data_IF_005876130621
#
_entry.id   IF_005876130621
#
_cell.length_a   1.000
_cell.length_b   1.000
_cell.length_c   1.000
_cell.angle_alpha   90.00
_cell.angle_beta   90.00
_cell.angle_gamma   90.00
#
_symmetry.space_group_name_H-M   'P 1'
#
loop_
_entity.id
_entity.type
_entity.pdbx_description
1 polymer ?
#
# COMPACT_ATOMS: atom_id res chain seq x y z
N UNK A 1 41.82 -5.08 11.34
CA UNK A 1 40.78 -4.52 10.40
C UNK A 1 40.94 -2.99 10.58
N UNK A 2 41.38 -2.51 11.07
CA UNK A 2 41.25 -0.55 11.38
C UNK A 2 39.53 0.05 10.97
N UNK A 3 38.37 -0.95 10.99
CA UNK A 3 36.97 -0.65 11.22
C UNK A 3 37.16 -0.17 13.02
N UNK A 4 35.93 0.58 13.35
CA UNK A 4 35.46 1.17 14.32
C UNK A 4 34.48 0.14 15.09
N UNK A 5 34.91 -0.27 16.44
CA UNK A 5 34.08 -1.63 16.94
C UNK A 5 33.12 -0.98 17.78
N UNK A 6 31.89 -1.41 16.78
CA UNK A 6 30.57 -0.99 16.92
C UNK A 6 29.95 -1.49 18.61
N UNK A 7 31.18 -2.38 18.81
CA UNK A 7 30.38 -3.15 20.03
C UNK A 7 31.17 -2.23 21.31
N UNK A 8 32.37 -1.83 21.18
CA UNK A 8 32.76 -1.05 22.66
C UNK A 8 32.40 0.56 22.21
N UNK A 9 31.49 1.27 21.01
CA UNK A 9 30.77 2.23 21.96
C UNK A 9 29.69 2.39 22.64
N UNK A 10 29.68 3.38 23.61
CA UNK A 10 28.57 3.39 24.83
C UNK A 10 27.32 3.01 24.39
N UNK A 11 26.70 2.56 24.69
CA UNK A 11 25.22 2.39 24.23
C UNK A 11 24.38 3.93 24.52
N UNK A 12 23.65 4.24 23.77
CA UNK A 12 22.94 5.52 23.43
C UNK A 12 21.90 5.20 24.27
N UNK A 13 21.95 6.91 25.09
CA UNK A 13 21.07 6.79 26.06
C UNK A 13 19.80 7.70 25.19
N UNK A 14 18.81 7.24 24.85
CA UNK A 14 17.73 7.60 24.34
C UNK A 14 16.93 8.60 25.33
N UNK A 15 17.53 9.39 25.68
CA UNK A 15 17.08 10.53 26.16
C UNK A 15 16.14 11.80 26.07
N UNK A 16 14.72 11.97 26.09
CA UNK A 16 13.82 13.05 25.55
C UNK A 16 14.69 14.36 25.96
N UNK A 17 15.55 14.89 24.57
CA UNK A 17 16.44 15.60 24.32
C UNK A 17 15.59 16.99 24.72
N UNK A 18 13.74 17.68 24.72
CA UNK A 18 12.81 18.42 24.96
C UNK A 18 11.76 18.00 26.59
N UNK A 19 12.69 19.15 27.38
CA UNK A 19 11.45 18.46 28.98
C UNK A 19 10.27 18.47 28.39
N UNK A 20 9.71 17.76 29.08
CA UNK A 20 7.92 17.68 28.83
C UNK A 20 7.18 18.52 29.10
N UNK A 21 6.38 19.16 28.29
CA UNK A 21 5.49 20.27 28.51
C UNK A 21 4.15 19.72 28.34
N UNK A 22 2.96 19.81 28.75
CA UNK A 22 1.80 19.36 28.75
C UNK A 22 1.34 20.56 27.97
N UNK A 23 0.38 19.79 27.12
CA UNK A 23 -1.25 20.40 25.97
C UNK A 23 -1.53 21.44 26.82
N UNK A 24 -1.08 22.32 26.08
CA UNK A 24 -1.85 24.14 27.06
C UNK A 24 -3.66 24.33 26.36
N UNK A 25 -3.70 23.69 24.82
CA UNK A 25 -5.28 23.86 24.82
C UNK A 25 -5.72 22.58 24.12
N UNK A 26 -7.16 22.74 24.10
CA UNK A 26 -7.99 21.37 23.70
C UNK A 26 -7.39 20.67 21.95
N UNK A 27 -6.47 21.81 21.13
CA UNK A 27 -6.39 21.06 20.16
C UNK A 27 -4.64 20.78 19.89
N UNK A 28 -3.74 21.22 20.77
CA UNK A 28 -2.63 21.02 21.44
C UNK A 28 -2.57 19.05 22.06
N UNK A 29 -3.93 19.00 22.94
CA UNK A 29 -4.10 17.84 23.25
C UNK A 29 -4.20 16.57 22.30
N UNK A 30 -5.49 16.86 21.53
CA UNK A 30 -5.60 16.41 20.13
C UNK A 30 -4.50 16.00 19.47
N UNK A 31 -4.03 16.73 18.81
CA UNK A 31 -2.49 17.12 18.30
C UNK A 31 -1.86 16.04 18.61
N UNK A 32 -1.48 16.07 20.50
CA UNK A 32 -0.52 14.99 20.77
C UNK A 32 -0.59 13.43 21.23
N UNK A 33 -2.26 13.41 21.32
CA UNK A 33 -2.96 12.27 21.00
C UNK A 33 -2.70 11.42 19.43
N UNK A 34 -3.00 12.14 18.90
CA UNK A 34 -2.80 12.05 17.11
C UNK A 34 -1.17 11.69 17.19
N UNK A 35 -0.19 12.17 17.71
CA UNK A 35 1.15 12.07 17.26
C UNK A 35 1.04 10.75 17.96
N UNK A 36 1.26 10.28 19.66
CA UNK A 36 1.45 9.31 20.14
C UNK A 36 0.91 8.17 19.68
N UNK A 37 -0.10 7.77 19.27
CA UNK A 37 -0.88 7.10 18.55
C UNK A 37 -0.03 6.26 17.26
N UNK A 38 -0.05 7.50 16.26
CA UNK A 38 0.54 7.29 14.96
C UNK A 38 2.16 6.72 15.15
N UNK A 39 2.82 6.81 16.20
CA UNK A 39 4.39 6.89 16.40
C UNK A 39 4.32 6.04 17.26
N UNK A 40 3.31 5.21 17.58
CA UNK A 40 3.12 3.73 18.64
C UNK A 40 3.94 4.79 19.89
N UNK A 41 3.47 5.77 20.96
CA UNK A 41 4.26 6.85 21.88
C UNK A 41 3.22 6.39 22.92
N UNK A 42 3.30 6.28 24.26
CA UNK A 42 2.64 6.05 25.05
C UNK A 42 2.50 8.28 25.37
N UNK A 43 2.94 8.99 25.35
CA UNK A 43 2.02 10.22 25.51
C UNK A 43 3.76 11.17 24.48
N UNK A 44 2.57 12.37 24.16
CA UNK A 44 3.91 13.20 23.53
C UNK A 44 3.44 14.68 24.27
N UNK A 45 4.50 15.43 24.39
CA UNK A 45 4.27 16.91 24.75
C UNK A 45 4.26 17.60 23.86
N UNK A 46 4.02 19.18 24.01
CA UNK A 46 3.68 20.12 22.92
C UNK A 46 5.16 20.49 22.43
N UNK A 47 6.01 20.37 22.87
CA UNK A 47 7.18 20.78 22.49
C UNK A 47 8.25 19.61 21.80
N UNK A 48 7.45 18.36 21.62
CA UNK A 48 8.30 16.99 20.94
C UNK A 48 8.03 17.38 19.57
N UNK A 49 9.36 17.51 18.84
CA UNK A 49 9.27 17.35 17.62
C UNK A 49 9.22 15.68 16.93
N UNK A 50 8.00 16.07 15.59
CA UNK A 50 7.50 14.83 15.01
C UNK A 50 8.49 13.78 14.70
N UNK A 51 9.37 14.45 13.89
CA UNK A 51 11.20 13.63 13.53
C UNK A 51 11.58 13.55 14.41
N UNK A 52 11.92 14.17 15.64
CA UNK A 52 12.58 13.47 16.20
C UNK A 52 11.96 12.40 17.45
N UNK A 53 10.77 12.13 17.24
CA UNK A 53 10.32 11.31 17.89
C UNK A 53 9.71 10.03 16.70
N UNK A 54 10.77 9.75 15.52
CA UNK A 54 11.00 8.74 14.65
C UNK A 54 9.58 8.94 13.45
N UNK A 55 9.29 10.25 13.39
CA UNK A 55 8.34 10.05 12.22
C UNK A 55 9.22 10.40 11.40
N UNK A 56 8.51 9.66 10.21
CA UNK A 56 9.02 9.36 8.69
C UNK A 56 7.49 10.11 8.25
N UNK A 57 7.97 10.16 5.99
CA UNK A 57 6.99 10.58 5.32
C UNK A 57 5.74 9.53 5.27
N UNK A 58 5.80 8.41 5.93
CA UNK A 58 4.59 7.63 5.90
C UNK A 58 3.86 7.94 6.93
N UNK A 59 4.32 8.03 8.26
CA UNK A 59 3.40 8.30 9.63
C UNK A 59 3.04 9.71 9.12
N UNK A 60 3.82 10.82 8.63
CA UNK A 60 3.08 11.87 8.15
C UNK A 60 1.98 12.09 7.69
N UNK A 61 1.96 10.89 6.78
CA UNK A 61 0.57 11.21 5.51
C UNK A 61 -0.54 10.42 6.24
N UNK A 62 0.22 9.25 7.52
CA UNK A 62 -1.21 8.88 8.42
C UNK A 62 -1.54 9.98 9.53
N UNK A 63 -0.51 10.84 9.90
CA UNK A 63 -0.87 12.31 11.10
C UNK A 63 -1.74 12.92 10.18
N UNK A 64 -1.50 13.25 9.03
CA UNK A 64 -2.31 14.67 8.22
C UNK A 64 -3.74 13.81 7.99
N UNK A 65 -3.85 12.39 7.53
CA UNK A 65 -5.45 11.63 6.96
C UNK A 65 -5.82 11.57 8.61
N UNK A 66 -5.10 11.35 9.65
CA UNK A 66 -6.01 11.41 10.96
C UNK A 66 -6.33 12.83 11.60
N UNK A 67 -5.93 13.95 11.62
CA UNK A 67 -6.07 15.09 11.60
C UNK A 67 -7.60 15.55 11.00
N UNK A 68 -7.62 14.95 9.68
CA UNK A 68 -8.85 14.86 8.51
C UNK A 68 -9.65 14.71 9.32
N UNK A 69 -9.83 13.14 9.51
CA UNK A 69 -11.12 12.50 10.42
C UNK A 69 -10.87 13.12 11.45
N UNK A 70 -10.49 13.58 12.52
CA UNK A 70 -10.75 14.08 14.00
C UNK A 70 -11.23 15.11 14.37
N UNK A 71 -10.12 16.31 13.40
CA UNK A 71 -10.52 17.70 13.73
C UNK A 71 -11.43 18.63 12.47
N UNK A 72 -11.55 17.31 11.32
CA UNK A 72 -12.23 18.05 9.82
C UNK A 72 -11.64 18.90 9.26
N UNK A 73 -9.71 19.48 9.43
CA UNK A 73 -9.44 20.39 9.02
C UNK A 73 -8.16 19.83 8.04
N UNK A 74 -7.82 20.29 6.88
CA UNK A 74 -6.71 19.71 6.18
C UNK A 74 -5.47 20.14 6.55
N UNK A 75 -4.43 19.44 6.57
CA UNK A 75 -3.04 19.99 6.92
C UNK A 75 -2.39 19.53 5.56
N UNK A 76 -1.91 20.09 4.71
CA UNK A 76 -0.68 19.79 3.75
C UNK A 76 0.53 19.46 4.47
N UNK A 77 1.29 18.26 4.15
CA UNK A 77 2.15 17.69 4.29
C UNK A 77 3.23 18.61 4.46
N UNK A 78 3.61 19.83 3.94
CA UNK A 78 4.61 20.31 4.30
C UNK A 78 4.30 21.48 5.04
N UNK A 79 3.00 21.54 5.67
CA UNK A 79 2.84 22.07 7.01
C UNK A 79 3.38 21.29 8.29
N UNK A 80 3.74 20.33 8.37
CA UNK A 80 4.24 18.85 9.32
C UNK A 80 5.23 19.36 8.91
N UNK A 81 6.19 19.69 8.11
CA UNK A 81 7.64 19.86 8.07
C UNK A 81 7.95 20.96 8.66
N UNK A 82 7.39 22.73 8.21
CA UNK A 82 7.95 23.21 8.93
C UNK A 82 7.02 23.59 10.20
N UNK A 83 5.99 22.61 11.18
CA UNK A 83 5.43 23.62 12.24
C UNK A 83 5.58 22.04 12.83
N UNK A 84 6.94 21.28 13.25
CA UNK A 84 7.22 19.77 13.69
C UNK A 84 6.66 19.37 14.70
N UNK A 85 6.29 20.11 15.46
CA UNK A 85 5.85 20.06 17.32
C UNK A 85 4.70 20.37 17.13
N UNK A 86 4.38 19.71 18.51
CA UNK A 86 2.22 19.65 18.48
C UNK A 86 1.87 21.26 18.53
N UNK A 87 2.96 21.89 19.38
CA UNK A 87 2.49 23.54 20.01
C UNK A 87 2.39 24.27 18.10
N UNK A 88 3.70 24.35 17.21
CA UNK A 88 3.86 24.57 16.14
C UNK A 88 2.51 24.70 14.96
N UNK A 89 2.12 23.31 15.59
CA UNK A 89 1.34 22.82 14.29
C UNK A 89 -0.06 23.03 14.70
N UNK A 90 -0.52 23.05 15.73
CA UNK A 90 -1.28 24.01 16.59
C UNK A 90 -1.91 25.33 16.07
N UNK A 91 -0.87 25.97 16.53
CA UNK A 91 -0.50 27.48 15.97
C UNK A 91 -0.59 27.72 14.65
N UNK A 92 -0.48 26.87 13.91
CA UNK A 92 -0.37 26.86 12.38
C UNK A 92 -1.65 26.69 11.60
N UNK A 93 -2.90 25.42 12.27
CA UNK A 93 -3.73 25.45 12.20
C UNK A 93 -4.72 26.70 12.62
N UNK A 94 -4.32 27.22 13.53
CA UNK A 94 -5.23 28.75 13.94
C UNK A 94 -5.05 29.53 12.99
N UNK A 95 -3.90 29.83 12.72
CA UNK A 95 -3.48 30.42 12.01
C UNK A 95 -4.30 30.10 10.45
N UNK A 96 -4.88 29.25 10.37
CA UNK A 96 -5.32 29.03 8.79
C UNK A 96 -6.86 28.23 8.48
N UNK A 97 -7.49 28.43 9.95
CA UNK A 97 -8.73 28.00 10.17
C UNK A 97 -9.56 28.39 8.73
N UNK A 98 -10.57 27.37 8.52
CA UNK A 98 -10.72 28.13 6.92
C UNK A 98 -10.50 27.87 5.71
N UNK A 99 -9.59 27.37 5.77
CA UNK A 99 -8.84 26.77 4.29
C UNK A 99 -9.89 25.90 3.91
N UNK A 100 -10.10 25.52 2.62
CA UNK A 100 -11.13 25.13 1.95
C UNK A 100 -10.72 23.11 1.97
N UNK A 101 -11.40 22.13 3.16
CA UNK A 101 -11.31 20.60 3.01
C UNK A 101 -11.36 20.44 1.54
N UNK A 102 -10.48 19.46 1.42
CA UNK A 102 -10.42 18.95 0.10
C UNK A 102 -11.93 17.63 0.40
N UNK A 103 -12.46 17.85 -0.88
CA UNK A 103 -13.87 17.39 -0.77
C UNK A 103 -13.56 16.14 -0.43
N UNK A 104 -14.64 15.70 0.48
CA UNK A 104 -14.65 14.10 1.25
C UNK A 104 -14.66 13.10 -0.41
N UNK A 105 -13.46 11.94 -0.44
CA UNK A 105 -14.24 10.73 -1.46
C UNK A 105 -15.53 10.31 -0.96
N UNK A 106 -16.76 10.59 -1.55
CA UNK A 106 -17.89 10.45 -1.47
C UNK A 106 -18.62 8.83 -2.57
N UNK A 107 -19.19 8.25 -2.44
CA UNK A 107 -19.60 7.29 -3.60
C UNK A 107 -20.48 8.48 -4.58
N UNK A 108 -19.70 8.12 -5.53
CA UNK A 108 -20.22 8.93 -6.89
C UNK A 108 -21.17 8.06 -8.01
N UNK A 109 -22.04 8.61 -8.54
CA UNK A 109 -22.57 7.65 -9.73
C UNK A 109 -21.71 7.53 -11.01
N UNK A 110 -21.65 5.95 -11.26
CA UNK A 110 -20.80 5.66 -12.07
C UNK A 110 -20.96 6.05 -13.62
N UNK A 111 -19.96 6.61 -14.09
CA UNK A 111 -20.26 6.81 -15.58
C UNK A 111 -20.19 5.74 -15.82
N UNK A 112 -20.65 6.06 -17.72
CA UNK A 112 -20.65 5.19 -18.43
C UNK A 112 -19.40 4.33 -18.66
N UNK A 113 -18.18 5.48 -19.05
CA UNK A 113 -16.69 5.07 -19.21
C UNK A 113 -16.41 5.73 -17.64
N UNK A 114 -15.10 4.81 -17.02
CA UNK A 114 -15.18 5.62 -15.64
C UNK A 114 -12.92 5.49 -16.76
N UNK A 115 -13.04 7.29 -16.28
CA UNK A 115 -11.83 8.01 -16.81
C UNK A 115 -10.40 6.69 -15.62
N UNK A 116 -9.32 6.93 -16.67
CA UNK A 116 -8.31 6.52 -16.05
C UNK A 116 -7.86 7.43 -14.95
N UNK A 117 -7.35 6.98 -14.02
CA UNK A 117 -6.35 8.62 -12.85
C UNK A 117 -5.35 8.57 -13.92
N UNK A 118 -4.96 9.64 -13.40
CA UNK A 118 -3.51 10.10 -13.80
C UNK A 118 -2.14 9.40 -13.90
N UNK A 119 -2.17 8.67 -12.80
CA UNK A 119 -1.02 7.79 -12.91
C UNK A 119 -1.42 6.25 -13.31
N UNK A 120 -2.50 5.98 -13.97
CA UNK A 120 -3.05 5.19 -15.01
C UNK A 120 -2.72 5.09 -16.05
N UNK A 121 -3.06 6.52 -16.25
CA UNK A 121 -2.50 7.61 -17.56
C UNK A 121 -1.47 7.48 -18.78
N UNK A 122 -0.37 7.49 -17.60
CA UNK A 122 0.95 6.91 -17.86
C UNK A 122 1.74 6.49 -17.78
N UNK A 123 0.85 5.32 -17.52
CA UNK A 123 1.04 3.80 -17.10
C UNK A 123 0.36 2.92 -18.69
N UNK A 124 -0.82 3.46 -18.67
CA UNK A 124 -1.33 2.63 -20.40
C UNK A 124 -0.90 3.14 -21.30
N UNK A 125 -0.54 5.16 -21.43
CA UNK A 125 0.27 5.19 -22.12
C UNK A 125 1.56 4.43 -22.55
N UNK A 126 2.41 4.26 -21.72
CA UNK A 126 4.00 3.57 -21.96
C UNK A 126 3.69 2.21 -22.27
N UNK A 127 2.20 1.41 -22.16
CA UNK A 127 2.04 0.28 -22.07
C UNK A 127 1.61 0.39 -23.75
N UNK A 128 0.74 1.35 -24.03
CA UNK A 128 0.52 1.22 -25.52
C UNK A 128 1.75 1.35 -26.65
N UNK A 129 2.58 2.31 -25.77
CA UNK A 129 3.96 2.86 -26.47
C UNK A 129 4.76 1.61 -27.06
N UNK A 130 5.14 1.47 -26.04
CA UNK A 130 6.71 0.08 -26.22
C UNK A 130 5.58 -0.91 -25.96
N UNK A 131 4.52 -1.36 -25.63
CA UNK A 131 3.87 -2.51 -25.91
C UNK A 131 3.82 -3.75 -24.76
N UNK A 132 3.25 -4.75 -24.43
CA UNK A 132 3.10 -5.57 -23.28
C UNK A 132 4.62 -5.80 -22.57
N UNK A 133 4.89 -5.63 -21.43
CA UNK A 133 6.17 -6.14 -20.46
C UNK A 133 6.16 -6.34 -19.39
N UNK A 134 7.19 -7.10 -18.63
CA UNK A 134 6.84 -7.56 -17.32
C UNK A 134 7.99 -5.96 -16.49
N UNK A 135 8.04 -4.80 -17.17
CA UNK A 135 8.83 -3.68 -16.51
C UNK A 135 7.70 -3.19 -15.32
N UNK A 136 6.52 -3.28 -15.79
CA UNK A 136 5.54 -2.12 -14.33
C UNK A 136 5.00 -3.81 -13.73
N UNK A 137 5.61 -5.07 -13.38
CA UNK A 137 5.33 -6.16 -12.58
C UNK A 137 5.84 -5.69 -11.48
N UNK A 138 4.65 -6.00 -9.98
CA UNK A 138 5.17 -6.18 -8.97
C UNK A 138 4.63 -7.43 -8.33
N UNK A 139 5.74 -8.25 -8.54
CA UNK A 139 5.64 -9.98 -8.14
C UNK A 139 5.62 -10.02 -6.81
N UNK A 140 4.72 -10.74 -6.27
CA UNK A 140 4.45 -11.09 -4.60
C UNK A 140 5.43 -12.70 -5.04
N UNK A 141 5.95 -13.50 -4.27
CA UNK A 141 5.88 -14.87 -3.90
C UNK A 141 6.37 -14.87 -2.81
N UNK A 142 5.34 -16.25 -2.30
CA UNK A 142 5.28 -16.78 -0.95
C UNK A 142 5.64 -18.13 -0.78
N UNK A 143 6.17 -18.68 -0.16
CA UNK A 143 7.15 -19.83 -0.07
C UNK A 143 5.67 -20.68 1.65
N UNK A 144 4.86 -21.90 0.92
CA UNK A 144 4.06 -22.34 1.54
C UNK A 144 4.65 -23.44 2.20
N UNK A 145 4.49 -23.89 3.48
CA UNK A 145 5.26 -25.32 4.14
C UNK A 145 3.71 -25.60 4.51
N UNK A 146 3.77 -27.14 4.57
CA UNK A 146 2.78 -28.13 4.93
C UNK A 146 1.36 -28.50 4.31
N UNK A 147 0.38 -28.89 4.91
CA UNK A 147 -1.13 -29.10 4.64
C UNK A 147 -1.72 -27.40 3.69
N UNK A 148 -1.78 -27.90 2.43
CA UNK A 148 -2.83 -26.79 1.58
C UNK A 148 -3.71 -27.19 1.12
N UNK A 149 -4.89 -26.23 1.44
CA UNK A 149 -6.17 -26.70 0.66
C UNK A 149 -6.08 -25.78 -0.73
N UNK A 150 -6.11 -26.05 -1.57
CA UNK A 150 -5.90 -25.27 -2.89
C UNK A 150 -7.33 -24.85 -3.45
N UNK A 151 -8.40 -25.67 -3.21
CA UNK A 151 -9.83 -24.97 -3.35
C UNK A 151 -10.17 -23.95 -1.97
N UNK A 152 -9.52 -23.96 -0.92
CA UNK A 152 -9.69 -22.60 -0.12
C UNK A 152 -9.08 -21.87 -0.83
N UNK A 153 -7.79 -22.18 -1.01
CA UNK A 153 -6.88 -20.52 -1.79
C UNK A 153 -7.65 -20.17 -2.58
N UNK A 154 -8.00 -21.47 -3.90
CA UNK A 154 -8.96 -20.41 -4.83
C UNK A 154 -10.04 -19.51 -4.68
N UNK A 155 -10.88 -20.21 -3.42
CA UNK A 155 -12.01 -19.09 -3.10
C UNK A 155 -11.35 -17.93 -1.75
N UNK A 156 -10.50 -18.26 -1.64
CA UNK A 156 -10.01 -16.48 -0.92
C UNK A 156 -9.45 -15.65 -1.91
N UNK A 157 -8.55 -16.19 -3.42
CA UNK A 157 -8.40 -15.35 -4.02
C UNK A 157 -9.53 -14.77 -4.80
N UNK A 158 -10.60 -15.73 -5.32
CA UNK A 158 -12.14 -15.18 -5.64
C UNK A 158 -12.66 -14.35 -4.82
N UNK A 159 -12.74 -13.67 -3.21
CA UNK A 159 -12.88 -13.38 -2.84
C UNK A 159 -12.43 -11.95 -2.99
N UNK A 160 -11.05 -12.01 -2.60
CA UNK A 160 -10.30 -10.95 -2.74
C UNK A 160 -10.72 -10.35 -4.22
N UNK A 161 -10.59 -10.59 -5.21
CA UNK A 161 -10.81 -10.51 -6.41
C UNK A 161 -12.34 -9.85 -6.58
N UNK A 162 -13.48 -10.13 -5.80
CA UNK A 162 -14.72 -9.58 -6.14
C UNK A 162 -14.75 -8.59 -5.31
N UNK A 163 -14.17 -8.25 -4.03
CA UNK A 163 -13.90 -7.20 -3.07
C UNK A 163 -13.06 -6.13 -3.81
N UNK A 164 -11.84 -5.99 -4.64
CA UNK A 164 -11.17 -4.79 -4.76
C UNK A 164 -11.06 -5.26 -6.44
N UNK A 165 -11.78 -4.03 -6.70
CA UNK A 165 -12.54 -3.13 -8.34
C UNK A 165 -11.32 -3.48 -9.05
N UNK A 166 -10.38 -3.05 -8.74
CA UNK A 166 -8.67 -2.83 -9.64
C UNK A 166 -8.58 -4.38 -9.63
N UNK A 167 -8.53 -5.37 -9.46
CA UNK A 167 -7.90 -6.08 -9.74
C UNK A 167 -8.63 -7.25 -10.55
N UNK A 168 -9.54 -6.56 -10.90
CA UNK A 168 -10.51 -7.02 -12.29
C UNK A 168 -10.66 -5.92 -13.27
N UNK A 169 -10.38 -5.35 -13.31
CA UNK A 169 -10.18 -4.02 -14.16
C UNK A 169 -9.11 -4.47 -15.69
N UNK A 170 -9.95 -3.85 -16.58
CA UNK A 170 -9.40 -3.74 -18.45
C UNK A 170 -9.31 -2.21 -18.36
N UNK A 171 -8.53 -2.31 -19.22
CA UNK A 171 -8.15 -0.84 -19.73
C UNK A 171 -8.15 -0.44 -21.37
N UNK A 172 -9.21 0.29 -21.63
CA UNK A 172 -9.55 0.41 -23.04
C UNK A 172 -9.50 1.75 -23.58
N UNK A 173 -9.47 2.00 -24.88
CA UNK A 173 -9.84 3.58 -25.17
C UNK A 173 -11.19 2.78 -26.23
N UNK A 174 -11.81 4.44 -26.50
CA UNK A 174 -12.92 4.72 -27.33
C UNK A 174 -13.12 5.95 -27.12
N UNK A 175 -12.99 5.99 -28.48
CA UNK A 175 -13.22 7.52 -29.10
C UNK A 175 -12.25 8.86 -29.01
N UNK A 176 -10.88 8.05 -28.61
CA UNK A 176 -9.77 8.45 -28.47
C UNK A 176 -9.43 8.38 -26.73
N UNK A 177 -10.38 7.80 -25.65
CA UNK A 177 -10.42 8.31 -24.49
C UNK A 177 -9.90 7.21 -23.65
N UNK A 178 -9.12 7.01 -22.53
CA UNK A 178 -8.95 6.25 -22.48
C UNK A 178 -9.67 5.51 -21.09
N UNK A 179 -10.50 4.63 -20.85
CA UNK A 179 -11.38 4.29 -20.11
C UNK A 179 -11.03 2.92 -18.95
N UNK A 180 -11.20 3.00 -18.29
CA UNK A 180 -11.34 1.73 -17.05
C UNK A 180 -12.77 0.82 -17.18
N UNK A 181 -12.53 -0.41 -17.44
CA UNK A 181 -13.78 -1.29 -17.68
C UNK A 181 -13.57 -2.30 -16.94
N UNK A 182 -14.28 -2.20 -15.51
CA UNK A 182 -14.27 -3.12 -14.50
C UNK A 182 -15.15 -4.50 -14.92
N UNK A 183 -14.72 -5.18 -14.62
CA UNK A 183 -15.42 -6.73 -15.43
C UNK A 183 -16.44 -7.00 -13.93
N UNK A 184 -16.95 -7.70 -14.18
CA UNK A 184 -17.86 -8.82 -13.15
C UNK A 184 -16.98 -9.63 -12.36
N UNK A 185 -17.19 -9.70 -10.82
CA UNK A 185 -16.30 -10.55 -10.01
C UNK A 185 -16.59 -12.13 -10.70
N UNK A 186 -15.55 -12.41 -11.90
CA UNK A 186 -15.67 -14.00 -12.38
C UNK A 186 -14.41 -13.96 -11.25
N UNK A 187 -14.06 -15.69 -11.05
CA UNK A 187 -13.02 -16.19 -10.35
C UNK A 187 -11.81 -16.14 -11.24
N UNK A 188 -10.75 -15.27 -10.23
CA UNK A 188 -9.27 -15.54 -11.15
C UNK A 188 -8.41 -16.74 -10.83
N UNK A 189 -8.16 -17.05 -12.55
CA UNK A 189 -7.75 -18.75 -12.29
C UNK A 189 -6.69 -19.03 -11.89
N UNK A 190 -6.69 -19.43 -10.89
CA UNK A 190 -5.24 -20.03 -9.88
C UNK A 190 -4.82 -21.12 -10.58
N UNK A 191 -3.94 -20.87 -11.01
CA UNK A 191 -2.81 -22.16 -11.97
C UNK A 191 -2.39 -22.67 -11.18
N UNK A 192 -2.27 -23.69 -11.39
CA UNK A 192 -1.49 -25.11 -10.10
C UNK A 192 -0.88 -26.02 -11.68
N UNK A 193 0.72 -25.57 -11.14
CA UNK A 193 1.59 -26.59 -12.40
C UNK A 193 2.90 -27.40 -10.93
N UNK A 194 3.29 -28.09 -11.83
CA UNK A 194 4.26 -28.76 -10.27
C UNK A 194 5.80 -28.54 -10.84
N UNK A 195 6.62 -28.29 -10.15
CA UNK A 195 7.80 -27.92 -10.67
C UNK A 195 8.64 -29.32 -11.09
N UNK A 196 8.83 -28.45 -12.62
CA UNK A 196 9.91 -29.34 -13.64
C UNK A 196 11.12 -30.18 -13.21
N UNK A 197 11.13 -31.54 -13.06
CA UNK A 197 12.13 -31.99 -12.87
C UNK A 197 13.55 -31.37 -13.59
N UNK A 198 14.61 -31.11 -12.60
CA UNK A 198 15.91 -30.15 -12.77
C UNK A 198 15.82 -28.92 -12.60
N UNK A 199 14.19 -28.50 -12.92
CA UNK A 199 14.37 -27.05 -12.89
C UNK A 199 14.14 -26.28 -11.36
N UNK A 200 15.55 -25.07 -10.99
CA UNK A 200 15.43 -24.38 -9.33
C UNK A 200 14.09 -23.96 -9.49
N UNK A 201 13.36 -23.94 -8.09
CA UNK A 201 12.11 -23.04 -7.72
C UNK A 201 12.30 -21.30 -8.11
N UNK A 202 13.23 -21.18 -7.97
CA UNK A 202 13.83 -19.39 -8.44
C UNK A 202 13.76 -19.26 -9.78
N UNK A 203 13.65 -20.25 -10.57
CA UNK A 203 13.60 -19.70 -12.22
C UNK A 203 11.97 -20.03 -12.36
N UNK A 204 11.80 -20.94 -11.73
CA UNK A 204 9.89 -21.43 -12.11
C UNK A 204 9.18 -19.95 -11.45
N UNK A 205 9.94 -19.66 -10.20
CA UNK A 205 9.34 -18.05 -9.84
C UNK A 205 9.74 -16.66 -10.46
N UNK A 206 10.92 -16.74 -11.38
CA UNK A 206 11.08 -15.44 -12.13
C UNK A 206 10.29 -16.10 -13.14
N UNK A 207 10.52 -17.26 -14.27
CA UNK A 207 9.54 -17.26 -15.08
C UNK A 207 8.03 -16.70 -15.04
N UNK A 208 7.34 -16.96 -13.94
CA UNK A 208 5.50 -17.03 -13.44
C UNK A 208 6.03 -15.15 -12.88
N UNK A 209 6.72 -14.65 -12.79
CA UNK A 209 6.65 -13.29 -12.39
C UNK A 209 7.11 -12.00 -13.79
N UNK A 210 7.56 -13.04 -14.74
CA UNK A 210 7.95 -11.82 -15.59
C UNK A 210 6.78 -12.19 -17.26
N UNK A 211 5.28 -12.82 -16.56
CA UNK A 211 4.50 -12.30 -17.10
C UNK A 211 4.23 -11.15 -17.79
N UNK A 212 3.62 -11.22 -19.64
CA UNK A 212 3.39 -10.02 -19.66
C UNK A 212 2.21 -9.82 -19.98
N UNK A 213 1.36 -8.59 -19.42
CA UNK A 213 0.08 -8.90 -19.27
C UNK A 213 -0.71 -7.50 -20.38
N UNK A 214 -1.52 -8.38 -21.18
CA UNK A 214 -2.15 -7.55 -21.94
C UNK A 214 -3.48 -6.88 -21.56
N UNK A 215 -3.36 -5.62 -21.34
CA UNK A 215 -4.03 -4.71 -20.41
C UNK A 215 -5.58 -4.76 -20.73
N UNK A 216 -5.44 -4.74 -22.07
CA UNK A 216 -6.61 -4.46 -22.78
C UNK A 216 -7.77 -5.83 -22.75
N UNK A 217 -7.76 -6.87 -22.63
CA UNK A 217 -8.37 -8.01 -22.51
C UNK A 217 -7.87 -8.88 -21.40
N UNK A 218 -6.95 -8.89 -20.18
CA UNK A 218 -6.66 -9.37 -19.48
C UNK A 218 -6.32 -9.00 -18.02
N UNK A 219 -6.80 -9.23 -16.69
CA UNK A 219 -6.73 -8.24 -15.96
C UNK A 219 -5.46 -8.54 -14.93
N UNK A 220 -5.52 -7.37 -14.63
CA UNK A 220 -3.81 -6.76 -14.45
C UNK A 220 -3.94 -8.09 -12.78
N UNK A 221 -3.75 -9.10 -12.69
CA UNK A 221 -3.42 -9.79 -11.61
C UNK A 221 -3.29 -11.45 -11.94
N UNK A 222 -2.39 -11.88 -12.04
CA UNK A 222 -2.51 -13.48 -12.10
C UNK A 222 -1.51 -14.48 -10.83
N UNK A 223 -2.50 -15.47 -10.36
CA UNK A 223 -2.36 -16.21 -9.46
C UNK A 223 -1.31 -17.65 -10.27
N UNK A 224 0.01 -18.23 -10.02
CA UNK A 224 -0.29 -19.47 -9.84
C UNK A 224 0.67 -19.93 -8.63
N UNK A 225 0.41 -21.16 -8.27
CA UNK A 225 0.87 -22.06 -7.37
C UNK A 225 1.47 -23.15 -8.34
N UNK A 226 3.09 -22.80 -7.58
CA UNK A 226 4.45 -24.19 -8.06
C UNK A 226 4.48 -24.75 -6.71
N UNK A 227 3.83 -26.22 -7.52
CA UNK A 227 4.36 -27.42 -6.43
C UNK A 227 5.23 -28.26 -6.37
N UNK A 228 6.16 -27.76 -5.25
CA UNK A 228 7.90 -28.55 -5.74
C UNK A 228 7.51 -30.26 -4.62
N UNK A 229 6.53 -30.50 -3.94
CA UNK A 229 6.37 -31.39 -3.24
C UNK A 229 4.49 -31.22 -2.46
N UNK A 230 4.26 -32.85 -2.23
CA UNK A 230 3.00 -32.50 -0.97
C UNK A 230 2.61 -31.63 -0.07
N UNK A 231 4.02 -31.10 0.77
CA UNK A 231 3.65 -30.05 1.48
C UNK A 231 4.87 -29.04 1.64
N UNK A 232 5.14 -28.53 0.05
CA UNK A 232 6.25 -27.38 -0.09
C UNK A 232 5.72 -26.42 -1.65
N UNK A 233 5.55 -25.60 -1.27
CA UNK A 233 4.68 -24.81 -2.49
C UNK A 233 5.29 -22.91 -2.74
N UNK A 234 5.43 -22.99 -3.89
CA UNK A 234 5.35 -21.38 -3.66
C UNK A 234 4.09 -21.02 -4.48
N UNK A 235 3.24 -19.50 -4.02
CA UNK A 235 2.55 -19.38 -4.92
C UNK A 235 3.44 -17.75 -5.24
N UNK A 236 2.92 -17.44 -6.46
CA UNK A 236 3.61 -16.64 -6.74
C UNK A 236 2.36 -15.71 -7.71
N UNK A 237 2.10 -14.10 -6.97
CA UNK A 237 1.11 -13.44 -7.10
C UNK A 237 1.70 -12.37 -7.96
N UNK A 238 1.08 -12.03 -9.22
CA UNK A 238 1.54 -10.98 -9.86
C UNK A 238 0.70 -9.77 -10.10
N UNK A 239 0.93 -8.75 -9.89
CA UNK A 239 0.20 -7.48 -10.03
C UNK A 239 0.50 -6.32 -11.18
N UNK A 240 0.23 -6.26 -12.02
CA UNK A 240 0.58 -4.79 -12.66
C UNK A 240 0.45 -3.64 -11.86
N UNK A 241 1.02 -2.51 -12.08
CA UNK A 241 1.42 -1.71 -11.20
C UNK A 241 0.37 0.04 -11.62
N UNK A 242 -0.41 -0.53 -12.82
CA UNK A 242 -1.52 0.23 -13.30
C UNK A 242 -3.01 -0.01 -12.24
N UNK A 243 -3.04 -1.46 -11.57
CA UNK A 243 -3.70 -1.81 -10.81
C UNK A 243 -3.31 -1.90 -8.78
N UNK A 244 -2.50 -1.55 -8.42
CA UNK A 244 -1.31 -1.53 -7.59
C UNK A 244 -0.29 -1.15 -6.83
N UNK A 245 -0.39 -0.49 -6.02
CA UNK A 245 1.13 0.01 -5.49
C UNK A 245 1.75 -0.52 -4.13
N UNK A 246 2.84 0.13 -3.94
CA UNK A 246 3.30 -0.72 -2.46
C UNK A 246 2.58 -0.63 -1.52
N UNK A 247 1.58 0.49 -1.46
CA UNK A 247 0.55 0.74 -0.53
C UNK A 247 -0.61 -0.79 -0.43
N UNK A 248 -0.86 -1.17 -1.34
CA UNK A 248 -1.90 -1.91 -1.44
C UNK A 248 -1.31 -2.77 -1.22
N UNK A 249 -0.21 -3.47 -1.01
CA UNK A 249 0.43 -4.98 -1.06
C UNK A 249 -0.07 -5.67 0.48
N UNK A 250 -0.18 -4.72 1.16
CA UNK A 250 -0.52 -5.07 2.78
C UNK A 250 -1.76 -5.44 3.11
N UNK A 251 -2.74 -4.89 2.43
CA UNK A 251 -4.02 -5.14 2.64
C UNK A 251 -4.26 -6.35 1.67
N UNK A 252 -4.12 -6.18 0.42
CA UNK A 252 -4.12 -7.79 -0.25
C UNK A 252 -3.34 -8.84 0.30
N UNK A 253 -2.70 -8.85 0.90
CA UNK A 253 -1.62 -10.08 1.80
C UNK A 253 -3.08 -10.45 2.96
N UNK A 254 -3.47 -8.85 3.55
CA UNK A 254 -3.93 -9.33 4.61
C UNK A 254 -5.78 -10.03 4.29
N UNK A 255 -6.27 -9.50 3.26
CA UNK A 255 -7.59 -10.16 3.32
C UNK A 255 -7.53 -11.20 2.56
N UNK A 256 -6.46 -11.38 1.68
CA UNK A 256 -6.00 -13.03 1.41
C UNK A 256 -6.09 -14.31 2.39
N UNK A 257 -5.30 -13.60 3.32
CA UNK A 257 -4.71 -14.46 4.72
C UNK A 257 -6.51 -14.78 5.54
N UNK A 258 -6.76 -14.01 5.58
CA UNK A 258 -8.18 -13.87 6.16
C UNK A 258 -9.44 -14.67 5.44
N UNK A 259 -9.71 -14.52 4.06
CA UNK A 259 -10.67 -15.53 3.37
C UNK A 259 -10.28 -16.67 3.43
N UNK A 260 -8.53 -17.51 3.28
CA UNK A 260 -8.31 -18.23 3.22
C UNK A 260 -8.74 -19.17 4.94
N UNK A 261 -8.43 -18.58 5.81
CA UNK A 261 -9.01 -18.95 7.02
C UNK A 261 -10.08 -19.01 7.91
N UNK A 262 -11.52 -18.79 7.09
CA UNK A 262 -12.77 -18.38 7.01
C UNK A 262 -13.50 -19.87 6.94
#
# INVERSE_FOLDING_TARGET
NGKVDRKALPAPEFTRTTPYRAPRSQREALLAGLFADVLDLPQVGSDDGFFDLGGHSLTVTRLVARIRVELGVEVPIRAVFEAPTVAQLADWLDAHDGRATRAALLAQPRPARIPLSWAQSRLWFLHRYEGPSATYNIPLALRLRGSLDVAALRAALADVVARHESLRTIFGEADGVAHQQILPAETVPLIVTELADGMPLTEAVNQAAAHHFELATETPLRAQLIAESQTEHALVLVVHHIAADGASLAPLANDLATAYTA
#
